data_IF_802976413046
#
_entry.id   IF_802976413046
#
_cell.length_a   1.000
_cell.length_b   1.000
_cell.length_c   1.000
_cell.angle_alpha   90.00
_cell.angle_beta   90.00
_cell.angle_gamma   90.00
#
_symmetry.space_group_name_H-M   'P 1'
#
loop_
_entity.id
_entity.type
_entity.pdbx_description
1 polymer ?
#
# COMPACT_ATOMS: atom_id res chain seq x y z
N UNK A 1 0.70 32.10 21.65
CA UNK A 1 0.18 31.65 20.03
C UNK A 1 0.84 30.02 20.01
N UNK A 2 2.26 29.95 20.07
CA UNK A 2 2.97 28.52 19.77
C UNK A 2 2.60 26.92 20.61
N UNK A 3 1.97 27.52 22.51
CA UNK A 3 1.65 26.67 23.09
C UNK A 3 0.13 26.17 21.96
N UNK A 4 -0.85 26.40 21.73
CA UNK A 4 -2.18 26.69 21.14
C UNK A 4 -1.83 26.32 19.66
N UNK A 5 -0.87 26.46 19.27
CA UNK A 5 -0.62 25.67 17.83
C UNK A 5 -0.17 24.10 18.08
N UNK A 6 0.82 23.69 19.50
CA UNK A 6 1.35 22.46 19.79
C UNK A 6 -0.11 21.58 20.30
N UNK A 7 -1.07 22.10 20.79
CA UNK A 7 -2.52 21.41 21.18
C UNK A 7 -3.28 21.38 20.10
N UNK A 8 -3.38 21.79 19.05
CA UNK A 8 -4.10 21.46 17.89
C UNK A 8 -4.09 19.76 17.40
N UNK A 9 -5.01 19.21 16.75
CA UNK A 9 -5.23 18.37 16.28
C UNK A 9 -5.10 18.17 14.38
N UNK A 10 -3.31 18.03 14.40
CA UNK A 10 -3.10 18.32 12.94
C UNK A 10 -2.06 17.54 12.39
N UNK A 11 -2.06 17.40 11.07
CA UNK A 11 -0.71 16.61 10.27
C UNK A 11 0.68 17.43 11.40
N UNK A 12 0.70 18.49 11.68
CA UNK A 12 1.69 18.79 12.03
C UNK A 12 2.29 18.69 13.41
N UNK A 13 1.18 18.21 14.42
CA UNK A 13 0.93 17.26 15.73
C UNK A 13 1.09 16.20 15.94
N UNK A 14 1.00 15.33 14.93
CA UNK A 14 0.69 13.61 14.71
C UNK A 14 2.04 13.07 15.10
N UNK A 15 2.89 13.85 15.12
CA UNK A 15 4.26 13.15 15.20
C UNK A 15 5.00 12.13 13.99
N UNK A 16 4.51 12.69 12.91
CA UNK A 16 4.40 11.81 11.62
C UNK A 16 5.87 11.87 11.13
N UNK A 17 6.54 10.84 12.08
CA UNK A 17 7.86 10.51 11.56
C UNK A 17 8.38 10.35 10.17
N UNK A 18 8.24 10.98 9.33
CA UNK A 18 8.11 10.65 8.11
C UNK A 18 9.83 10.81 7.46
N UNK A 19 10.94 10.02 6.87
CA UNK A 19 12.30 10.57 6.04
C UNK A 19 11.17 10.93 4.42
N UNK A 20 12.22 11.08 4.49
CA UNK A 20 12.41 12.03 2.75
C UNK A 20 12.09 10.93 1.62
N UNK A 21 12.70 9.66 1.98
CA UNK A 21 11.81 8.41 0.93
C UNK A 21 11.06 8.50 0.97
N UNK A 22 10.11 7.94 2.32
CA UNK A 22 8.62 8.20 2.65
C UNK A 22 7.60 8.62 2.03
N UNK A 23 8.04 10.19 2.51
CA UNK A 23 7.54 11.50 1.73
C UNK A 23 6.89 11.39 0.32
N UNK A 24 8.22 11.36 -0.55
CA UNK A 24 8.31 10.92 -2.06
C UNK A 24 7.48 9.48 -2.47
N UNK A 25 7.14 8.40 -1.62
CA UNK A 25 6.87 7.27 -2.06
C UNK A 25 5.08 7.47 -1.68
N UNK A 26 4.87 8.45 -0.60
CA UNK A 26 3.07 8.44 -0.01
C UNK A 26 2.81 9.72 -1.18
N UNK A 27 3.58 11.05 -1.64
CA UNK A 27 3.47 11.39 -2.77
C UNK A 27 2.80 10.88 -4.19
N UNK A 28 3.60 9.87 -4.36
CA UNK A 28 3.31 9.09 -5.28
C UNK A 28 2.11 8.12 -5.34
N UNK A 29 1.89 7.54 -4.62
CA UNK A 29 0.98 6.42 -4.01
C UNK A 29 -0.57 7.27 -4.08
N UNK A 30 -0.29 8.55 -3.32
CA UNK A 30 -1.86 9.37 -3.15
C UNK A 30 -2.37 9.91 -4.44
N UNK A 31 -1.32 9.45 -5.73
CA UNK A 31 -2.11 9.74 -6.83
C UNK A 31 -2.74 8.93 -7.33
N UNK A 32 -2.84 7.96 -7.19
CA UNK A 32 -4.16 6.33 -7.26
C UNK A 32 -5.08 6.54 -6.53
N UNK A 33 -5.21 7.33 -5.27
CA UNK A 33 -6.38 7.71 -4.61
C UNK A 33 -7.06 8.93 -4.93
N UNK A 34 -8.21 9.02 -6.00
CA UNK A 34 -9.25 9.87 -6.49
C UNK A 34 -8.85 10.87 -7.61
N UNK A 35 -9.38 10.18 -8.92
CA UNK A 35 -9.45 11.37 -9.84
C UNK A 35 -10.92 11.92 -9.07
N UNK A 36 -11.09 12.78 -8.94
CA UNK A 36 -12.27 14.48 -9.10
C UNK A 36 -13.55 13.83 -9.04
N UNK A 37 -14.05 13.02 -8.85
CA UNK A 37 -15.47 12.65 -8.65
C UNK A 37 -15.57 11.91 -7.73
N UNK A 38 -16.71 11.66 -6.48
CA UNK A 38 -17.03 10.63 -5.53
C UNK A 38 -16.00 10.05 -4.98
N UNK A 39 -15.20 10.60 -4.68
CA UNK A 39 -14.37 10.00 -3.79
C UNK A 39 -14.15 10.67 -2.67
N UNK A 40 -15.21 9.80 -1.01
CA UNK A 40 -15.49 11.00 0.03
C UNK A 40 -14.18 11.16 1.16
N UNK A 41 -13.04 11.00 0.66
CA UNK A 41 -11.25 10.37 1.41
C UNK A 41 -10.83 12.20 0.90
N UNK A 42 -11.78 13.10 -0.10
CA UNK A 42 -10.62 13.74 -1.03
C UNK A 42 -9.95 14.79 -0.45
N UNK A 43 -10.89 15.26 0.59
CA UNK A 43 -10.30 16.21 1.61
C UNK A 43 -9.19 15.77 2.55
N UNK A 44 -8.91 14.87 3.15
CA UNK A 44 -8.59 14.63 3.91
C UNK A 44 -6.88 14.32 3.28
N UNK A 45 -6.83 13.59 2.02
CA UNK A 45 -6.50 13.55 0.48
C UNK A 45 -5.46 14.69 0.14
N UNK A 46 -6.27 15.74 0.08
CA UNK A 46 -5.53 16.89 -0.31
C UNK A 46 -4.99 17.73 1.21
N UNK A 47 -5.16 17.07 2.77
CA UNK A 47 -4.40 17.66 3.76
C UNK A 47 -3.28 16.62 3.51
N UNK A 48 -3.05 15.86 3.58
CA UNK A 48 -1.87 14.88 3.96
C UNK A 48 -1.10 15.58 2.53
N UNK A 49 -1.73 15.64 1.56
CA UNK A 49 -0.63 16.03 0.18
C UNK A 49 0.18 17.47 0.55
N UNK A 50 -1.06 18.36 0.92
CA UNK A 50 -0.76 19.31 1.46
C UNK A 50 0.72 19.44 2.14
N UNK A 51 0.44 18.48 3.62
CA UNK A 51 1.77 18.30 4.84
C UNK A 51 2.90 17.58 3.61
N UNK A 52 2.71 16.65 3.11
CA UNK A 52 3.57 16.46 2.23
C UNK A 52 4.81 17.59 1.34
N UNK A 53 3.97 18.37 0.85
CA UNK A 53 4.59 19.40 0.38
C UNK A 53 5.19 20.13 0.51
N UNK A 54 4.78 20.65 2.00
CA UNK A 54 5.33 21.63 3.30
C UNK A 54 6.62 21.42 3.78
N UNK A 55 7.06 19.87 4.04
CA UNK A 55 7.65 18.93 4.47
C UNK A 55 8.86 18.98 3.28
N UNK A 56 8.96 19.11 2.27
CA UNK A 56 9.19 18.63 1.16
C UNK A 56 9.91 20.46 1.03
N UNK A 57 9.38 21.42 1.29
CA UNK A 57 10.14 22.93 1.13
C UNK A 57 8.39 23.58 0.26
N UNK A 58 7.94 23.04 -0.45
CA UNK A 58 7.12 24.20 -1.24
C UNK A 58 5.96 24.55 -0.36
N UNK A 59 5.86 25.60 0.36
CA UNK A 59 4.81 26.09 1.31
C UNK A 59 3.62 26.96 0.33
N UNK A 60 3.81 27.55 -0.67
CA UNK A 60 2.93 27.67 -1.50
C UNK A 60 1.77 26.75 -2.16
N UNK A 61 2.71 25.50 -2.59
CA UNK A 61 1.82 23.98 -3.43
C UNK A 61 0.93 23.43 -1.83
N UNK A 62 1.32 23.23 -0.71
CA UNK A 62 1.39 23.53 0.85
C UNK A 62 -0.32 23.94 1.18
N UNK A 63 -0.09 25.16 0.47
CA UNK A 63 -1.37 26.46 1.08
C UNK A 63 -2.92 26.19 0.14
N UNK A 64 -2.25 25.82 -1.65
CA UNK A 64 -3.08 25.68 -2.11
C UNK A 64 -3.71 24.17 -2.34
N UNK A 65 -3.15 23.45 -1.67
CA UNK A 65 -3.55 22.21 -1.61
C UNK A 65 -4.62 21.99 -0.35
N UNK A 66 -4.37 22.61 1.03
CA UNK A 66 -5.19 22.91 2.10
C UNK A 66 -6.19 23.93 1.63
N UNK A 67 -6.17 24.20 0.75
CA UNK A 67 -7.23 25.22 0.24
C UNK A 67 -8.48 24.51 -0.26
N UNK A 68 -7.51 23.39 -1.51
CA UNK A 68 -8.00 22.59 -1.99
C UNK A 68 -9.35 21.54 -1.19
N UNK A 69 -8.54 21.46 -0.22
CA UNK A 69 -8.79 20.03 1.03
C UNK A 69 -10.26 20.94 1.62
N UNK A 70 -9.88 21.98 1.93
CA UNK A 70 -11.47 22.45 2.57
C UNK A 70 -12.63 22.56 1.24
N UNK A 71 -12.19 23.12 0.08
CA UNK A 71 -12.77 22.54 -0.91
C UNK A 71 -14.14 21.34 -1.48
N UNK A 72 -12.87 20.37 -1.28
CA UNK A 72 -13.61 19.31 -1.28
C UNK A 72 -14.81 18.84 0.06
N UNK A 73 -14.27 19.33 1.10
CA UNK A 73 -14.91 18.55 2.21
C UNK A 73 -16.27 19.36 2.12
N UNK A 74 -16.36 20.63 1.66
CA UNK A 74 -17.60 21.68 1.40
C UNK A 74 -18.83 21.20 0.78
N UNK A 75 -17.47 20.79 -0.88
CA UNK A 75 -18.82 19.53 -1.85
C UNK A 75 -19.47 18.86 -1.10
N UNK A 76 -18.18 17.79 -0.72
CA UNK A 76 -18.60 16.31 -0.63
C UNK A 76 -20.00 16.51 1.02
N UNK A 77 -19.90 17.10 1.54
CA UNK A 77 -21.00 17.45 2.93
C UNK A 77 -22.00 18.50 2.36
N UNK A 78 -21.66 18.89 1.00
CA UNK A 78 -22.90 19.97 0.69
C UNK A 78 -22.66 21.30 2.65
N UNK A 79 -21.90 21.45 2.80
CA UNK A 79 -22.07 23.00 3.98
C UNK A 79 -20.70 23.66 3.97
N UNK A 80 -20.75 24.66 4.27
CA UNK A 80 -19.58 25.35 4.24
C UNK A 80 -18.51 25.22 5.31
N UNK A 81 -19.19 24.90 6.53
CA UNK A 81 -18.60 24.59 7.91
C UNK A 81 -19.02 23.02 8.27
N UNK A 82 -18.17 22.95 9.23
CA UNK A 82 -18.51 21.74 10.27
C UNK A 82 -16.75 21.21 10.90
N UNK A 83 -17.47 20.08 11.90
CA UNK A 83 -16.09 19.62 12.64
C UNK A 83 -15.29 18.58 11.83
N UNK A 84 -15.43 18.44 10.88
CA UNK A 84 -14.52 17.78 9.38
C UNK A 84 -13.52 18.81 9.30
N UNK A 85 -13.27 20.37 9.04
CA UNK A 85 -12.25 21.46 8.94
C UNK A 85 -11.37 21.11 9.88
N UNK A 86 -11.90 20.56 11.33
CA UNK A 86 -10.83 21.25 12.38
C UNK A 86 -9.14 20.78 12.08
N UNK A 87 -8.96 19.82 11.01
CA UNK A 87 -7.39 19.30 11.15
C UNK A 87 -6.98 19.89 9.81
N UNK A 88 -8.11 20.55 9.11
CA UNK A 88 -7.33 21.32 7.96
C UNK A 88 -7.53 22.79 9.11
N UNK A 89 -8.02 23.60 9.33
CA UNK A 89 -8.01 25.11 9.85
C UNK A 89 -6.45 24.83 10.82
N UNK A 90 -6.69 23.57 11.33
CA UNK A 90 -5.08 23.53 12.19
C UNK A 90 -3.57 23.15 11.25
N UNK A 91 -3.95 22.75 10.00
CA UNK A 91 -2.72 22.66 8.81
C UNK A 91 -2.41 24.27 8.40
N UNK A 92 -3.55 24.61 8.15
CA UNK A 92 -3.43 26.25 8.17
C UNK A 92 -2.84 27.21 8.87
N UNK A 93 -3.45 27.13 10.25
CA UNK A 93 -2.52 27.34 11.22
C UNK A 93 -1.39 27.44 11.10
N UNK A 94 -0.63 26.30 11.30
CA UNK A 94 0.28 25.96 11.47
C UNK A 94 1.20 26.35 10.21
N UNK A 95 0.54 26.20 8.93
CA UNK A 95 1.34 26.68 8.11
C UNK A 95 1.67 28.15 7.37
N UNK A 96 0.17 28.90 8.17
CA UNK A 96 0.31 30.67 8.28
C UNK A 96 1.71 30.84 8.98
N UNK A 97 1.42 30.17 10.59
CA UNK A 97 2.31 30.54 12.37
C UNK A 97 4.11 30.66 11.32
N UNK A 98 4.57 28.86 10.43
CA UNK A 98 5.70 28.64 10.23
C UNK A 98 6.05 30.19 8.58
N UNK A 99 5.03 30.53 7.89
CA UNK A 99 5.86 32.21 7.11
C UNK A 99 5.88 33.03 7.58
N UNK A 100 5.25 33.01 9.05
CA UNK A 100 5.75 34.56 9.71
C UNK A 100 4.14 35.29 9.71
N UNK A 101 3.29 34.86 9.29
CA UNK A 101 1.73 35.11 8.74
C UNK A 101 0.81 35.34 10.08
N UNK A 102 1.57 36.22 11.03
CA UNK A 102 0.59 35.78 12.55
C UNK A 102 -0.65 36.00 12.55
N UNK A 103 -0.95 37.12 11.75
CA UNK A 103 -2.65 37.42 11.88
C UNK A 103 -3.26 36.58 11.14
N UNK A 104 -3.12 35.58 10.04
CA UNK A 104 -3.96 34.50 9.75
C UNK A 104 -3.45 33.12 10.41
N UNK A 105 -2.18 33.19 10.78
CA UNK A 105 -2.55 32.17 11.78
C UNK A 105 -3.44 32.17 13.04
N UNK A 106 -3.75 33.46 13.82
CA UNK A 106 -4.83 33.78 14.45
C UNK A 106 -6.03 33.86 14.31
N UNK A 107 -6.62 34.13 13.16
CA UNK A 107 -7.77 33.42 12.11
C UNK A 107 -8.15 32.47 11.78
N UNK A 108 -7.08 31.82 11.89
CA UNK A 108 -7.48 29.83 11.65
C UNK A 108 -7.69 29.45 13.33
N UNK A 109 -6.93 29.95 14.28
CA UNK A 109 -7.24 29.53 16.00
C UNK A 109 -8.58 29.69 15.73
N UNK A 110 -9.24 31.22 15.54
CA UNK A 110 -10.78 31.68 16.41
C UNK A 110 -11.34 30.63 15.51
N UNK A 111 -11.40 30.39 13.98
CA UNK A 111 -12.25 29.31 13.45
C UNK A 111 -12.29 28.19 14.10
N UNK A 112 -11.32 27.68 14.15
CA UNK A 112 -11.03 26.47 15.27
C UNK A 112 -12.08 26.86 16.62
N UNK A 113 -11.65 27.42 17.10
CA UNK A 113 -12.57 28.00 18.64
C UNK A 113 -13.63 27.91 18.52
N UNK A 114 -14.11 28.68 17.26
CA UNK A 114 -15.92 28.47 16.82
C UNK A 114 -16.35 27.24 16.72
N UNK A 115 -16.08 26.59 15.93
CA UNK A 115 -16.03 25.20 15.63
C UNK A 115 -16.27 23.94 17.26
N UNK A 116 -15.35 24.24 17.95
CA UNK A 116 -15.30 23.63 19.05
C UNK A 116 -16.54 24.10 20.05
N UNK A 117 -16.86 25.12 19.57
CA UNK A 117 -17.78 25.87 20.70
C UNK A 117 -19.17 25.45 19.84
N UNK A 118 -19.23 25.29 18.84
CA UNK A 118 -20.59 24.82 18.36
C UNK A 118 -20.54 23.31 18.15
N UNK A 119 -19.67 22.58 17.98
CA UNK A 119 -19.55 20.90 18.00
C UNK A 119 -18.09 20.58 18.77
N UNK A 120 -18.99 21.01 20.22
CA UNK A 120 -17.91 20.06 21.36
C UNK A 120 -17.65 18.84 21.47
N UNK A 121 -16.65 18.37 21.95
CA UNK A 121 -16.33 16.73 21.88
C UNK A 121 -17.14 16.27 23.10
N UNK A 122 -17.30 14.95 23.19
CA UNK A 122 -18.23 14.25 24.44
C UNK A 122 -17.18 14.41 25.45
N UNK A 123 -15.78 14.55 25.39
CA UNK A 123 -14.88 14.93 26.87
C UNK A 123 -14.09 15.25 26.26
N UNK A 124 -13.28 16.00 27.22
CA UNK A 124 -12.08 16.98 26.98
C UNK A 124 -10.43 15.89 26.84
N UNK A 125 -10.80 14.37 26.95
CA UNK A 125 -9.74 13.71 26.75
C UNK A 125 -10.18 13.24 24.53
N UNK A 126 -11.56 13.07 24.90
CA UNK A 126 -11.95 12.59 23.47
C UNK A 126 -11.87 13.55 22.19
N UNK A 127 -11.43 13.03 20.64
CA UNK A 127 -11.52 13.64 19.86
C UNK A 127 -12.46 13.74 19.22
N UNK A 128 -12.97 14.58 18.14
CA UNK A 128 -13.80 14.18 17.24
C UNK A 128 -13.96 13.00 16.54
N UNK A 129 -15.19 12.17 16.15
CA UNK A 129 -15.15 11.27 15.56
C UNK A 129 -14.30 11.23 13.95
N UNK A 130 -14.26 12.05 12.86
CA UNK A 130 -13.81 13.15 11.98
C UNK A 130 -12.37 13.27 12.34
N UNK A 131 -11.70 13.68 13.97
CA UNK A 131 -10.27 13.95 13.75
C UNK A 131 -9.49 12.31 14.07
N UNK A 132 -11.11 11.60 14.63
CA UNK A 132 -9.95 9.83 14.87
C UNK A 132 -9.67 9.79 13.26
N UNK A 133 -10.99 9.63 12.73
CA UNK A 133 -11.10 9.07 11.37
C UNK A 133 -10.15 9.24 10.70
N UNK A 134 -9.47 11.05 10.37
CA UNK A 134 -8.56 11.24 9.73
C UNK A 134 -7.25 10.90 10.13
N UNK A 135 -7.00 10.98 11.41
CA UNK A 135 -5.47 10.32 12.23
C UNK A 135 -5.71 8.63 11.45
N UNK A 136 -6.59 8.07 11.96
CA UNK A 136 -6.29 6.93 11.21
C UNK A 136 -5.67 6.80 9.81
N UNK A 137 -6.62 7.83 8.90
CA UNK A 137 -6.71 7.21 7.50
C UNK A 137 -5.16 7.53 7.20
N UNK A 138 -5.05 9.12 7.91
CA UNK A 138 -3.19 9.39 7.42
C UNK A 138 -2.12 7.94 8.01
N UNK A 139 -2.84 7.35 9.36
CA UNK A 139 -1.41 6.54 9.92
C UNK A 139 -1.70 5.59 9.09
N UNK A 140 -2.68 4.88 8.49
CA UNK A 140 -3.15 3.71 7.48
C UNK A 140 -2.08 4.09 6.31
N UNK A 141 -1.95 5.31 5.76
CA UNK A 141 -1.33 5.52 4.59
C UNK A 141 0.27 5.47 4.52
N UNK A 142 0.78 6.24 6.00
CA UNK A 142 1.84 6.55 6.12
C UNK A 142 2.85 5.72 7.32
N UNK A 143 2.18 5.14 8.31
CA UNK A 143 2.38 4.26 9.78
C UNK A 143 2.90 2.48 9.30
N UNK A 144 3.32 2.04 10.05
CA UNK A 144 3.43 0.15 10.49
C UNK A 144 2.39 0.02 11.48
N UNK A 145 2.16 0.37 12.16
CA UNK A 145 1.18 0.11 13.26
C UNK A 145 -0.24 -0.06 13.05
N UNK A 146 -0.79 -1.15 12.16
CA UNK A 146 -2.10 -1.06 11.40
C UNK A 146 -3.16 -1.60 12.90
N UNK A 147 -2.79 -2.02 14.10
CA UNK A 147 -3.70 -2.37 15.21
C UNK A 147 -4.32 -1.21 15.56
N UNK A 148 -2.83 0.15 15.60
CA UNK A 148 -3.38 1.29 16.10
C UNK A 148 -4.95 2.10 15.16
N UNK A 149 -4.69 1.92 13.78
CA UNK A 149 -5.48 2.27 13.39
C UNK A 149 -6.75 2.06 12.90
N UNK A 150 -6.66 0.51 13.13
CA UNK A 150 -8.04 -0.35 13.37
C UNK A 150 -8.96 0.81 14.16
N UNK A 151 -7.93 0.16 15.42
CA UNK A 151 -8.56 1.09 16.83
C UNK A 151 -9.39 1.84 17.13
N UNK A 152 -8.45 3.12 15.78
CA UNK A 152 -8.99 4.56 15.74
C UNK A 152 -9.70 4.74 14.79
N UNK A 153 -10.34 4.18 13.99
CA UNK A 153 -11.74 3.71 12.81
C UNK A 153 -12.42 3.36 13.78
N UNK A 154 -12.57 2.27 14.77
CA UNK A 154 -13.61 1.69 15.60
C UNK A 154 -13.91 2.99 16.63
N UNK A 155 -13.48 3.29 17.56
CA UNK A 155 -13.30 4.77 18.04
C UNK A 155 -14.59 5.39 17.09
N UNK A 156 -13.89 5.87 16.14
CA UNK A 156 -15.35 6.97 15.09
C UNK A 156 -16.43 6.18 14.82
N UNK A 157 -16.08 5.15 14.75
CA UNK A 157 -17.35 4.58 14.20
C UNK A 157 -18.66 4.29 15.49
N UNK A 158 -18.09 3.98 16.51
CA UNK A 158 -18.51 4.02 17.87
C UNK A 158 -19.70 5.18 18.32
N UNK A 159 -18.93 6.48 17.80
CA UNK A 159 -19.58 7.51 18.11
C UNK A 159 -20.34 8.40 17.11
N UNK A 160 -20.01 7.97 15.64
CA UNK A 160 -21.19 7.88 14.98
C UNK A 160 -20.95 7.01 14.09
N UNK A 161 -22.17 6.02 14.17
CA UNK A 161 -22.26 4.72 13.48
C UNK A 161 -22.94 5.40 12.50
N UNK A 162 -23.00 4.51 11.17
CA UNK A 162 -23.59 4.74 9.84
C UNK A 162 -22.64 5.33 8.77
N UNK A 163 -21.52 5.84 8.75
CA UNK A 163 -20.84 6.40 8.04
C UNK A 163 -19.81 5.15 7.56
N UNK A 164 -19.91 5.09 5.73
CA UNK A 164 -19.90 3.68 5.16
C UNK A 164 -18.68 3.80 4.56
N UNK A 165 -17.83 5.14 5.11
CA UNK A 165 -16.30 4.97 4.81
C UNK A 165 -15.24 4.62 5.72
N UNK A 166 -16.51 4.94 6.85
CA UNK A 166 -15.24 4.86 8.11
C UNK A 166 -15.56 3.23 8.58
N UNK A 167 -16.48 2.18 7.92
CA UNK A 167 -16.81 1.19 7.42
C UNK A 167 -15.47 0.36 7.00
N UNK A 168 -15.87 0.71 5.34
CA UNK A 168 -14.47 0.21 4.87
C UNK A 168 -12.90 0.60 4.93
N UNK A 169 -13.03 1.85 5.54
CA UNK A 169 -11.31 1.65 5.55
C UNK A 169 -11.38 1.25 7.35
N UNK A 170 -12.08 0.94 8.34
CA UNK A 170 -11.78 -0.05 9.10
C UNK A 170 -11.16 -1.67 8.73
N UNK A 171 -12.66 -2.15 7.92
CA UNK A 171 -12.11 -3.37 7.26
C UNK A 171 -10.62 -3.67 7.00
N UNK A 172 -10.55 -2.54 6.04
CA UNK A 172 -8.81 -2.38 5.65
C UNK A 172 -8.07 -2.82 6.05
N UNK A 173 -8.45 -1.78 7.81
CA UNK A 173 -7.68 -1.59 8.44
C UNK A 173 -7.09 -2.85 9.42
N UNK A 174 -8.38 -3.34 9.98
CA UNK A 174 -8.28 -4.75 10.35
C UNK A 174 -7.10 -5.94 9.06
N UNK A 175 -7.58 -6.03 7.67
CA UNK A 175 -6.76 -6.71 6.58
C UNK A 175 -5.01 -6.40 6.82
N UNK A 176 -5.09 -5.22 7.03
CA UNK A 176 -3.47 -5.06 6.86
C UNK A 176 -2.76 -5.15 8.39
N UNK A 177 -3.49 -5.10 9.32
CA UNK A 177 -3.06 -6.06 10.34
C UNK A 177 -2.79 -7.52 10.46
N UNK A 178 -3.91 -8.11 10.17
CA UNK A 178 -3.77 -9.64 10.38
C UNK A 178 -2.70 -10.10 8.81
N UNK A 179 -1.99 -9.09 8.49
CA UNK A 179 -0.80 -9.68 7.11
C UNK A 179 -0.30 -10.40 7.97
N UNK A 180 0.48 -9.64 8.72
CA UNK A 180 1.81 -10.19 9.68
C UNK A 180 1.40 -10.72 11.27
N UNK A 181 0.15 -11.23 11.12
CA UNK A 181 -0.09 -12.12 11.99
C UNK A 181 -0.91 -13.52 12.39
N UNK A 182 -0.52 -14.21 12.77
CA UNK A 182 -1.29 -15.70 12.62
C UNK A 182 -2.65 -15.63 13.66
N UNK A 183 -3.30 -14.96 13.46
CA UNK A 183 -4.60 -14.40 14.68
C UNK A 183 -5.44 -15.41 14.39
N UNK A 184 -5.88 -16.04 13.26
CA UNK A 184 -6.69 -17.26 12.83
C UNK A 184 -8.30 -16.10 12.94
N UNK A 185 -8.20 -15.03 12.56
CA UNK A 185 -9.08 -14.09 12.31
C UNK A 185 -9.34 -13.85 10.90
N UNK A 186 -8.85 -14.24 10.11
CA UNK A 186 -9.00 -14.07 8.55
C UNK A 186 -10.14 -14.16 7.91
N UNK A 187 -11.12 -14.96 8.58
CA UNK A 187 -12.73 -15.21 7.86
C UNK A 187 -13.29 -14.37 8.66
N UNK A 188 -12.74 -13.56 10.17
CA UNK A 188 -13.99 -12.38 10.33
C UNK A 188 -13.56 -11.30 9.70
N UNK A 189 -12.67 -11.51 9.23
CA UNK A 189 -11.60 -10.11 8.86
C UNK A 189 -12.36 -10.02 7.45
N UNK A 190 -12.51 -11.52 6.56
CA UNK A 190 -13.02 -11.26 4.72
C UNK A 190 -14.20 -10.97 5.30
N UNK A 191 -15.31 -11.57 6.23
CA UNK A 191 -16.82 -11.17 6.38
C UNK A 191 -17.10 -10.00 6.21
N UNK A 192 -16.47 -8.88 7.41
CA UNK A 192 -16.32 -7.77 7.66
C UNK A 192 -15.82 -7.02 6.39
N UNK A 193 -15.09 -7.31 5.69
CA UNK A 193 -14.71 -6.56 4.00
C UNK A 193 -16.24 -7.22 2.91
N UNK A 194 -16.47 -8.08 3.14
CA UNK A 194 -17.95 -8.68 2.34
C UNK A 194 -18.90 -7.40 2.84
N UNK A 195 -19.42 -7.02 4.05
CA UNK A 195 -19.97 -6.18 4.29
C UNK A 195 -20.13 -5.04 4.51
N UNK A 196 -18.66 -4.83 4.44
CA UNK A 196 -18.19 -3.45 3.90
C UNK A 196 -18.57 -2.63 2.54
N UNK A 197 -18.32 -3.86 1.73
CA UNK A 197 -18.61 -3.98 0.29
C UNK A 197 -20.03 -3.55 -0.30
N UNK A 198 -20.95 -3.72 0.59
CA UNK A 198 -22.21 -4.03 0.58
C UNK A 198 -22.63 -3.41 1.00
N UNK A 199 -22.54 -2.14 1.90
CA UNK A 199 -22.91 -1.46 2.30
C UNK A 199 -22.10 0.06 1.54
N UNK A 200 -21.03 -0.27 0.44
CA UNK A 200 -20.15 0.87 -0.23
C UNK A 200 -19.91 0.35 -1.34
N UNK A 201 -21.18 -0.07 -2.30
CA UNK A 201 -20.67 -0.80 -3.91
C UNK A 201 -19.69 -0.08 -4.34
N UNK A 202 -20.16 1.46 -4.39
CA UNK A 202 -18.63 2.46 -5.77
C UNK A 202 -17.35 2.49 -4.66
N UNK A 203 -17.57 1.87 -3.78
CA UNK A 203 -15.72 1.53 -3.47
C UNK A 203 -14.79 0.35 -3.93
N UNK A 204 -14.42 0.99 -5.21
CA UNK A 204 -13.71 -0.15 -5.71
C UNK A 204 -12.27 -0.86 -5.42
N UNK A 205 -11.87 0.19 -4.42
CA UNK A 205 -10.71 0.16 -4.14
C UNK A 205 -10.97 -1.28 -2.94
N UNK A 206 -11.71 -1.16 -2.08
CA UNK A 206 -12.15 -2.01 -1.27
C UNK A 206 -12.81 -3.61 -1.89
N UNK A 207 -13.01 -3.18 -3.11
CA UNK A 207 -13.65 -4.37 -3.77
C UNK A 207 -12.40 -4.73 -4.26
N UNK A 208 -11.84 -4.31 -4.69
CA UNK A 208 -10.03 -5.24 -5.70
C UNK A 208 -9.42 -5.66 -4.27
N UNK A 209 -9.39 -4.84 -3.05
CA UNK A 209 -8.54 -5.92 -1.67
C UNK A 209 -9.39 -7.10 -1.57
N UNK A 210 -10.68 -6.94 -1.40
CA UNK A 210 -11.45 -8.12 -1.42
C UNK A 210 -11.13 -9.42 -2.29
N UNK A 211 -11.44 -9.18 -3.18
CA UNK A 211 -10.96 -9.76 -4.67
C UNK A 211 -9.77 -10.72 -4.57
N UNK A 212 -8.89 -9.39 -3.92
CA UNK A 212 -7.25 -10.16 -3.94
C UNK A 212 -7.25 -10.96 -2.83
N UNK A 213 -7.92 -10.96 -1.48
CA UNK A 213 -7.57 -11.44 -0.36
C UNK A 213 -8.66 -13.08 -0.73
N UNK A 214 -9.66 -13.35 -1.33
CA UNK A 214 -10.26 -14.59 -1.77
C UNK A 214 -9.38 -14.88 -2.84
N UNK A 215 -8.68 -14.53 -3.80
CA UNK A 215 -7.68 -15.10 -4.74
C UNK A 215 -6.66 -15.70 -3.99
N UNK A 216 -5.96 -14.83 -2.75
CA UNK A 216 -4.81 -15.80 -2.07
C UNK A 216 -5.31 -17.08 -1.10
N UNK A 217 -7.20 -17.03 -0.93
CA UNK A 217 -7.14 -18.48 -0.44
C UNK A 217 -7.53 -19.01 -1.83
N UNK A 218 -7.21 -18.93 -2.87
CA UNK A 218 -7.62 -20.33 -3.64
C UNK A 218 -8.95 -19.96 -4.34
N UNK A 219 -9.61 -18.73 -4.07
CA UNK A 219 -11.05 -18.97 -5.02
C UNK A 219 -10.58 -18.33 -6.47
N UNK A 220 -11.26 -18.72 -6.84
CA UNK A 220 -11.45 -18.43 -8.68
C UNK A 220 -12.23 -17.03 -8.99
N UNK A 221 -11.65 -16.32 -8.99
CA UNK A 221 -12.09 -14.66 -8.94
C UNK A 221 -12.10 -13.86 -10.16
N UNK A 222 -11.15 -14.72 -10.74
CA UNK A 222 -10.59 -13.49 -12.57
C UNK A 222 -11.60 -13.54 -13.32
N UNK A 223 -12.63 -13.59 -13.46
CA UNK A 223 -13.62 -13.47 -13.85
C UNK A 223 -14.82 -12.18 -13.62
N UNK A 224 -15.11 -12.50 -12.64
CA UNK A 224 -15.26 -11.22 -11.20
C UNK A 224 -14.46 -9.94 -11.80
N UNK A 225 -13.11 -10.34 -11.06
CA UNK A 225 -12.70 -9.04 -11.33
C UNK A 225 -12.15 -8.33 -12.79
N UNK A 226 -12.20 -9.33 -13.87
CA UNK A 226 -12.42 -8.96 -15.11
C UNK A 226 -13.57 -7.62 -15.67
N UNK A 227 -14.64 -8.52 -14.90
CA UNK A 227 -15.97 -7.89 -15.49
C UNK A 227 -15.96 -6.78 -14.65
N UNK A 228 -15.72 -6.19 -13.33
CA UNK A 228 -15.26 -5.19 -12.98
C UNK A 228 -14.15 -4.40 -13.42
N UNK A 229 -13.11 -4.70 -14.12
CA UNK A 229 -12.64 -3.78 -14.86
C UNK A 229 -12.66 -3.42 -16.04
N UNK A 230 -13.76 -3.84 -16.87
CA UNK A 230 -14.84 -3.74 -18.22
C UNK A 230 -15.59 -2.21 -17.37
N UNK A 231 -16.24 -2.78 -16.52
CA UNK A 231 -17.53 -1.46 -15.84
C UNK A 231 -16.14 -0.37 -16.00
N UNK A 232 -15.11 -0.08 -14.93
CA UNK A 232 -13.55 0.70 -14.56
C UNK A 232 -12.40 0.44 -15.14
N UNK A 233 -12.35 0.80 -16.27
CA UNK A 233 -11.13 0.39 -17.52
C UNK A 233 -10.26 1.55 -17.10
N UNK A 234 -10.48 2.64 -16.30
CA UNK A 234 -9.48 3.43 -15.74
C UNK A 234 -8.77 3.58 -14.42
N UNK A 235 -9.45 2.17 -13.47
CA UNK A 235 -9.32 2.36 -12.06
C UNK A 235 -7.53 1.17 -12.32
N UNK A 236 -6.70 1.74 -11.88
CA UNK A 236 -5.12 1.80 -11.53
C UNK A 236 -5.31 0.69 -10.83
N UNK A 237 -5.98 0.54 -9.17
CA UNK A 237 -6.01 -0.19 -8.10
C UNK A 237 -6.50 -1.82 -8.87
N UNK A 238 -7.59 -1.49 -9.22
CA UNK A 238 -8.41 -2.86 -9.85
C UNK A 238 -7.49 -3.22 -11.04
N UNK A 239 -6.65 -2.58 -12.21
CA UNK A 239 -5.68 -2.88 -13.17
C UNK A 239 -4.58 -4.46 -11.92
N UNK A 240 -4.23 -3.43 -11.14
CA UNK A 240 -3.01 -4.19 -10.39
C UNK A 240 -3.69 -6.11 -9.39
N UNK A 241 -4.93 -5.81 -8.48
CA UNK A 241 -5.96 -6.68 -8.91
C UNK A 241 -5.66 -8.09 -9.61
N UNK A 242 -6.48 -7.82 -11.13
CA UNK A 242 -6.91 -8.16 -11.75
C UNK A 242 -5.54 -9.12 -12.04
N UNK A 243 -4.40 -8.60 -12.28
CA UNK A 243 -2.55 -8.86 -12.83
C UNK A 243 -2.39 -10.41 -11.48
N UNK A 244 -3.07 -9.47 -10.03
CA UNK A 244 -2.68 -10.47 -8.88
C UNK A 244 -3.35 -12.05 -9.52
N UNK A 245 -5.02 -11.89 -9.70
CA UNK A 245 -5.59 -13.23 -9.70
C UNK A 245 -5.14 -13.68 -11.25
N UNK A 246 -4.79 -13.18 -12.38
CA UNK A 246 -4.12 -14.38 -12.50
C UNK A 246 -2.88 -14.76 -12.74
N UNK A 247 -1.98 -14.17 -12.10
CA UNK A 247 -0.72 -14.58 -10.98
C UNK A 247 -1.31 -15.93 -10.74
N UNK A 248 -2.44 -15.64 -9.59
CA UNK A 248 -2.30 -16.48 -8.80
C UNK A 248 -3.28 -17.70 -9.48
N UNK A 249 -3.93 -17.43 -10.85
CA UNK A 249 -4.64 -18.72 -11.81
C UNK A 249 -3.64 -19.20 -12.27
N UNK A 250 -2.69 -18.67 -13.17
CA UNK A 250 -1.63 -19.42 -13.79
C UNK A 250 -0.15 -20.16 -13.04
N UNK A 251 -0.28 -19.57 -11.59
CA UNK A 251 0.97 -20.26 -10.62
C UNK A 251 0.04 -21.19 -9.71
N UNK A 252 -1.35 -21.77 -9.70
CA UNK A 252 -1.91 -22.73 -8.61
C UNK A 252 -1.46 -23.86 -9.62
N UNK A 253 -1.15 -24.61 -8.12
CA UNK A 253 -0.97 -26.59 -8.44
C UNK A 253 -2.12 -27.16 -9.34
N UNK A 254 -2.85 -26.56 -8.79
CA UNK A 254 -4.31 -27.22 -9.25
C UNK A 254 -5.09 -26.78 -10.55
N UNK A 255 -4.54 -25.78 -11.44
CA UNK A 255 -4.58 -24.99 -12.32
C UNK A 255 -4.68 -26.09 -13.82
N UNK A 256 -5.18 -26.15 -14.51
CA UNK A 256 -4.95 -26.75 -15.59
C UNK A 256 -3.95 -25.74 -16.71
N UNK A 257 -3.60 -26.18 -17.55
CA UNK A 257 -2.18 -25.52 -18.42
C UNK A 257 -3.04 -24.01 -18.95
N UNK A 258 -2.81 -23.29 -18.18
CA UNK A 258 -3.65 -21.55 -18.52
C UNK A 258 -3.57 -21.56 -20.37
N UNK A 259 -4.95 -21.13 -20.46
CA UNK A 259 -4.93 -20.61 -21.92
C UNK A 259 -4.19 -19.61 -22.79
N UNK A 260 -3.84 -19.78 -23.94
CA UNK A 260 -2.58 -18.69 -24.10
C UNK A 260 -3.40 -17.35 -24.10
N UNK A 261 -4.58 -17.21 -24.68
CA UNK A 261 -5.34 -15.97 -24.66
C UNK A 261 -5.80 -15.49 -23.12
N UNK A 262 -5.71 -15.81 -21.94
CA UNK A 262 -5.25 -15.53 -20.64
C UNK A 262 -3.91 -15.23 -20.35
N UNK A 263 -3.01 -15.60 -20.75
CA UNK A 263 -1.58 -15.51 -20.90
C UNK A 263 -1.24 -14.06 -21.47
N UNK A 264 -1.69 -13.93 -22.66
CA UNK A 264 -1.72 -12.72 -23.27
C UNK A 264 -2.17 -11.54 -23.09
N UNK A 265 -3.12 -11.89 -22.33
CA UNK A 265 -3.98 -10.69 -21.50
C UNK A 265 -3.41 -10.27 -20.29
N UNK A 266 -2.85 -11.13 -19.55
CA UNK A 266 -2.50 -10.86 -17.98
C UNK A 266 -0.73 -9.79 -18.18
N UNK A 267 -0.28 -10.75 -19.54
CA UNK A 267 0.84 -9.73 -19.93
C UNK A 267 0.46 -8.22 -20.48
N UNK A 268 -0.48 -7.97 -21.32
CA UNK A 268 -0.91 -7.02 -21.49
C UNK A 268 -1.41 -5.75 -20.46
N UNK A 269 -1.98 -6.55 -19.45
CA UNK A 269 -2.41 -5.84 -18.21
C UNK A 269 -1.29 -5.25 -17.50
N UNK A 270 -0.37 -6.29 -17.34
CA UNK A 270 0.78 -6.15 -16.91
C UNK A 270 1.84 -5.08 -17.15
N UNK A 271 1.63 -4.99 -18.61
CA UNK A 271 2.63 -4.07 -19.02
C UNK A 271 1.37 -2.44 -18.98
N UNK A 272 0.56 -2.11 -18.88
CA UNK A 272 -0.01 -1.07 -18.68
C UNK A 272 -0.36 -0.80 -16.76
N UNK A 273 -0.19 -1.39 -16.23
CA UNK A 273 0.36 -1.70 -14.97
C UNK A 273 1.37 -1.12 -14.94
N UNK A 274 2.57 -1.21 -15.56
CA UNK A 274 4.08 -0.94 -15.58
C UNK A 274 3.96 0.76 -15.91
N UNK A 275 3.37 0.89 -17.32
CA UNK A 275 3.32 1.78 -17.48
C UNK A 275 2.48 3.26 -16.52
N UNK A 276 1.61 2.73 -15.82
CA UNK A 276 1.45 3.52 -14.87
C UNK A 276 2.20 3.93 -13.59
N UNK A 277 2.83 2.90 -13.08
CA UNK A 277 3.79 2.95 -11.93
C UNK A 277 5.53 2.53 -12.48
N UNK A 278 5.92 3.78 -13.32
CA UNK A 278 7.22 2.84 -13.76
C UNK A 278 8.46 3.21 -12.77
N UNK A 279 8.03 3.93 -11.44
CA UNK A 279 9.70 3.95 -10.41
C UNK A 279 8.58 2.68 -9.20
N UNK A 280 7.66 2.18 -9.28
CA UNK A 280 6.98 1.06 -8.50
C UNK A 280 7.26 -0.42 -9.18
N UNK A 281 7.53 -0.53 -10.67
CA UNK A 281 7.42 -2.06 -11.20
C UNK A 281 7.87 -2.98 -11.45
N UNK A 282 8.95 -3.34 -10.37
CA UNK A 282 10.18 -4.12 -10.02
C UNK A 282 9.43 -5.29 -9.89
N UNK A 283 8.80 -5.40 -8.98
CA UNK A 283 7.92 -6.53 -8.45
C UNK A 283 7.02 -6.35 -10.15
N UNK A 284 6.54 -5.87 -10.45
CA UNK A 284 5.45 -6.33 -12.10
C UNK A 284 6.26 -6.44 -13.17
N UNK A 285 7.32 -6.23 -13.34
CA UNK A 285 8.39 -6.92 -14.05
C UNK A 285 8.91 -8.31 -14.14
N UNK A 286 9.26 -8.48 -13.10
CA UNK A 286 9.56 -9.38 -12.24
C UNK A 286 8.17 -10.82 -12.67
N UNK A 287 6.99 -10.51 -12.03
CA UNK A 287 5.45 -10.58 -12.65
C UNK A 287 5.64 -10.80 -14.48
N UNK A 288 5.83 -10.59 -15.15
CA UNK A 288 6.20 -10.30 -17.12
C UNK A 288 7.15 -11.73 -17.15
N UNK A 289 8.17 -11.74 -16.11
CA UNK A 289 9.01 -12.84 -16.43
C UNK A 289 8.55 -14.25 -16.23
N UNK A 290 8.08 -13.90 -15.09
CA UNK A 290 7.27 -15.06 -14.83
C UNK A 290 6.09 -15.81 -15.58
N UNK A 291 5.12 -14.68 -15.94
CA UNK A 291 3.73 -14.67 -17.15
C UNK A 291 4.97 -15.23 -18.00
N UNK A 292 5.68 -14.83 -18.41
CA UNK A 292 6.01 -15.35 -20.07
C UNK A 292 6.72 -16.52 -19.55
N UNK A 293 7.29 -17.40 -18.77
CA UNK A 293 7.83 -18.46 -18.66
C UNK A 293 6.86 -19.65 -18.56
N UNK A 294 5.70 -19.44 -18.33
CA UNK A 294 4.48 -19.91 -18.29
C UNK A 294 3.49 -20.42 -20.05
N UNK A 295 3.99 -19.23 -20.58
CA UNK A 295 3.73 -18.78 -21.85
C UNK A 295 4.29 -20.37 -23.09
N UNK A 296 3.43 -20.66 -24.12
CA UNK A 296 4.30 -21.71 -25.55
C UNK A 296 5.39 -20.77 -26.09
N UNK A 297 6.84 -21.16 -25.82
CA UNK A 297 7.59 -20.85 -26.04
C UNK A 297 8.18 -19.89 -25.75
N UNK A 298 7.80 -19.07 -24.42
CA UNK A 298 8.22 -18.31 -23.65
C UNK A 298 9.03 -18.08 -22.79
N UNK A 299 9.65 -19.18 -22.57
CA UNK A 299 11.37 -19.52 -21.86
C UNK A 299 12.30 -18.31 -22.62
N UNK A 300 12.36 -18.10 -23.29
CA UNK A 300 13.78 -17.27 -23.92
C UNK A 300 12.86 -15.74 -23.86
N UNK A 301 11.74 -15.37 -23.89
CA UNK A 301 11.37 -13.89 -23.48
C UNK A 301 11.63 -13.59 -21.78
N UNK A 302 11.31 -15.03 -20.95
CA UNK A 302 11.68 -14.83 -19.73
C UNK A 302 13.19 -14.74 -19.69
N UNK A 303 13.63 -15.50 -19.79
CA UNK A 303 15.50 -15.74 -19.59
C UNK A 303 15.65 -13.86 -20.37
N UNK A 304 15.28 -13.32 -21.42
CA UNK A 304 16.08 -12.03 -21.67
C UNK A 304 15.06 -11.05 -20.73
N UNK A 305 13.69 -11.11 -20.39
CA UNK A 305 13.36 -10.29 -18.85
C UNK A 305 14.03 -10.11 -17.68
N UNK A 306 14.63 -11.44 -17.42
CA UNK A 306 15.53 -11.37 -16.36
C UNK A 306 16.54 -11.28 -16.16
N UNK A 307 17.27 -10.87 -17.45
CA UNK A 307 18.45 -10.52 -17.82
C UNK A 307 18.69 -9.32 -17.58
N UNK A 308 17.47 -8.21 -18.00
CA UNK A 308 17.56 -7.27 -18.15
C UNK A 308 17.51 -6.36 -16.83
N UNK A 309 16.85 -7.32 -15.96
CA UNK A 309 16.39 -7.06 -14.75
C UNK A 309 17.42 -7.10 -14.21
N UNK A 310 18.36 -7.82 -14.05
CA UNK A 310 19.62 -8.56 -13.51
C UNK A 310 20.72 -7.41 -13.54
N UNK A 311 21.02 -6.68 -15.15
CA UNK A 311 21.59 -5.85 -15.65
C UNK A 311 21.37 -4.27 -14.44
N UNK A 312 20.29 -4.31 -14.33
CA UNK A 312 19.25 -2.97 -14.02
C UNK A 312 20.12 -2.51 -12.74
N UNK A 313 20.32 -1.29 -12.69
CA UNK A 313 20.84 -0.32 -10.79
C UNK A 313 19.88 -1.06 -10.12
N UNK A 314 19.65 -1.31 -9.07
CA UNK A 314 18.45 -1.71 -7.61
C UNK A 314 19.49 -1.59 -6.36
N UNK A 315 18.10 -0.92 -5.99
CA UNK A 315 18.23 -1.32 -4.42
C UNK A 315 18.43 -2.53 -3.53
N UNK A 316 19.80 -2.20 -2.84
CA UNK A 316 19.74 -3.81 -2.09
C UNK A 316 18.54 -4.46 -1.75
N UNK A 317 17.32 -4.47 -1.26
CA UNK A 317 16.28 -4.73 -1.06
C UNK A 317 15.40 -5.85 -2.37
N UNK A 318 15.78 -4.77 -3.44
CA UNK A 318 15.25 -5.27 -4.91
C UNK A 318 15.65 -5.97 -5.36
N UNK A 319 17.24 -5.92 -5.18
CA UNK A 319 18.57 -7.18 -5.49
C UNK A 319 17.97 -8.44 -5.08
N UNK A 320 17.87 -8.05 -3.63
CA UNK A 320 17.53 -9.55 -3.01
C UNK A 320 16.79 -10.17 -3.40
N UNK A 321 15.26 -9.65 -3.57
CA UNK A 321 13.85 -10.21 -4.22
C UNK A 321 13.61 -10.53 -5.93
N UNK A 322 14.70 -10.13 -6.98
CA UNK A 322 14.79 -10.31 -8.02
C UNK A 322 16.16 -11.51 -7.99
N UNK A 323 16.75 -12.29 -7.20
CA UNK A 323 17.83 -12.78 -7.24
C UNK A 323 16.88 -14.36 -6.84
N UNK A 324 16.29 -14.06 -5.42
CA UNK A 324 15.32 -15.10 -5.05
C UNK A 324 14.59 -15.63 -6.19
N UNK A 325 13.91 -14.50 -6.14
CA UNK A 325 12.56 -14.96 -7.94
C UNK A 325 13.22 -15.80 -8.64
N UNK A 326 14.61 -14.83 -9.02
CA UNK A 326 15.12 -15.46 -10.24
C UNK A 326 15.70 -17.20 -10.31
N UNK A 327 16.35 -17.43 -8.59
CA UNK A 327 16.57 -18.51 -8.04
C UNK A 327 15.27 -19.65 -8.35
N UNK A 328 14.36 -19.28 -7.87
CA UNK A 328 12.68 -19.77 -7.98
C UNK A 328 12.68 -20.46 -9.69
N UNK A 329 12.81 -19.38 -10.41
CA UNK A 329 12.65 -19.38 -11.77
C UNK A 329 13.41 -20.41 -12.35
N UNK A 330 15.09 -20.64 -12.58
CA UNK A 330 15.93 -21.79 -12.52
C UNK A 330 15.36 -22.92 -12.25
N UNK A 331 14.93 -23.00 -10.72
CA UNK A 331 14.79 -24.60 -10.23
C UNK A 331 13.60 -24.85 -10.66
N UNK A 332 12.22 -23.89 -10.51
CA UNK A 332 11.46 -24.90 -11.08
C UNK A 332 10.84 -24.72 -12.87
N UNK A 333 11.62 -23.74 -13.05
CA UNK A 333 10.99 -23.67 -14.74
C UNK A 333 12.53 -24.54 -15.53
N UNK A 334 13.48 -23.79 -14.95
CA UNK A 334 14.80 -24.19 -16.21
C UNK A 334 15.62 -25.53 -15.96
N UNK A 335 15.11 -26.59 -14.42
CA UNK A 335 15.51 -27.73 -13.91
C UNK A 335 16.99 -27.38 -13.71
N UNK A 336 17.49 -26.06 -13.13
CA UNK A 336 18.86 -25.83 -13.30
C UNK A 336 19.29 -25.56 -11.96
N UNK A 337 18.96 -26.60 -10.89
CA UNK A 337 19.33 -26.26 -9.79
C UNK A 337 20.86 -25.71 -9.31
N UNK A 338 22.22 -25.78 -9.70
CA UNK A 338 23.02 -25.50 -9.10
C UNK A 338 22.79 -23.87 -9.86
N UNK A 339 22.93 -23.52 -10.66
CA UNK A 339 22.43 -22.04 -10.59
C UNK A 339 21.55 -21.39 -9.82
N UNK A 340 20.06 -21.93 -9.48
CA UNK A 340 18.92 -21.90 -8.75
C UNK A 340 20.22 -21.34 -7.00
N UNK A 341 20.57 -22.27 -6.64
CA UNK A 341 21.43 -22.72 -5.13
C UNK A 341 22.62 -21.14 -5.34
N UNK A 342 23.16 -20.80 -6.46
CA UNK A 342 24.18 -19.60 -6.63
C UNK A 342 23.29 -18.40 -6.88
N UNK A 343 22.27 -18.05 -7.17
CA UNK A 343 21.43 -17.06 -7.01
C UNK A 343 20.68 -16.75 -5.55
N UNK A 344 20.31 -18.31 -5.18
CA UNK A 344 19.97 -18.11 -3.48
C UNK A 344 21.04 -17.40 -2.67
N UNK A 345 22.48 -17.74 -3.12
CA UNK A 345 23.56 -17.33 -2.28
C UNK A 345 23.87 -16.28 -2.40
N UNK A 346 23.60 -15.41 -3.66
CA UNK A 346 23.70 -14.54 -3.82
C UNK A 346 22.31 -13.33 -3.25
N UNK A 347 21.64 -13.74 -2.85
CA UNK A 347 20.20 -13.01 -2.17
C UNK A 347 21.03 -13.16 -0.41
N UNK A 348 21.29 -13.99 -0.01
CA UNK A 348 21.66 -14.34 1.16
C UNK A 348 22.68 -13.56 1.62
N UNK A 349 23.83 -13.35 0.84
CA UNK A 349 24.85 -11.97 1.15
C UNK A 349 25.16 -11.19 0.78
N UNK A 350 23.90 -10.55 0.26
CA UNK A 350 23.80 -9.24 0.82
C UNK A 350 23.16 -9.02 2.28
N UNK A 351 23.93 -8.04 2.62
CA UNK A 351 23.73 -7.77 4.26
C UNK A 351 22.35 -6.54 4.49
N UNK A 352 21.07 -7.22 4.00
CA UNK A 352 19.96 -6.28 4.48
C UNK A 352 19.01 -7.24 4.75
N UNK A 353 18.73 -6.96 5.98
CA UNK A 353 17.91 -7.59 6.71
C UNK A 353 16.01 -7.27 5.60
N UNK A 354 15.56 -8.75 5.06
CA UNK A 354 14.35 -9.13 4.03
C UNK A 354 13.74 -10.12 4.39
N UNK A 355 12.62 -10.27 3.96
CA UNK A 355 12.13 -11.83 4.14
C UNK A 355 12.88 -12.64 2.65
N UNK A 356 13.29 -11.83 1.62
CA UNK A 356 14.12 -12.36 0.83
C UNK A 356 15.41 -13.31 1.11
N UNK A 357 15.86 -12.54 1.59
CA UNK A 357 17.14 -12.50 2.14
C UNK A 357 16.54 -13.64 3.31
N UNK A 358 16.12 -14.07 4.14
CA UNK A 358 15.64 -14.79 4.97
C UNK A 358 14.87 -16.23 4.89
N UNK A 359 14.22 -16.07 3.35
CA UNK A 359 13.87 -17.25 2.38
C UNK A 359 15.07 -17.80 1.61
N UNK A 360 15.94 -17.20 1.81
CA UNK A 360 16.87 -17.55 0.57
C UNK A 360 17.75 -18.14 1.86
N UNK A 361 18.35 -18.04 2.56
CA UNK A 361 18.98 -18.49 3.34
C UNK A 361 18.31 -19.78 4.29
N UNK A 362 16.90 -19.67 4.22
CA UNK A 362 15.73 -21.28 4.86
C UNK A 362 16.26 -22.25 3.63
N UNK A 363 15.87 -21.75 2.44
CA UNK A 363 16.15 -22.77 1.35
C UNK A 363 17.58 -23.32 1.41
N UNK A 364 18.59 -22.40 1.40
CA UNK A 364 19.81 -23.13 1.44
C UNK A 364 20.01 -24.17 2.57
N UNK A 365 19.79 -23.94 3.96
CA UNK A 365 19.50 -24.57 4.97
C UNK A 365 19.16 -26.21 4.06
N UNK A 366 17.78 -26.10 4.38
CA UNK A 366 17.19 -27.19 3.49
C UNK A 366 17.99 -28.08 2.70
N UNK A 367 18.40 -27.38 2.14
CA UNK A 367 19.36 -28.29 0.84
C UNK A 367 20.41 -28.65 1.65
N UNK A 368 21.22 -27.69 2.57
CA UNK A 368 22.41 -28.61 3.15
C UNK A 368 22.04 -29.56 4.07
N UNK A 369 20.99 -29.57 4.99
CA UNK A 369 20.37 -30.49 5.63
C UNK A 369 19.71 -32.11 4.61
N UNK A 370 19.50 -31.81 3.59
CA UNK A 370 19.35 -32.89 2.97
C UNK A 370 20.48 -33.66 2.45
N UNK A 371 21.74 -32.98 2.44
CA UNK A 371 23.05 -33.19 1.60
C UNK A 371 23.06 -34.22 0.34
N UNK A 372 21.88 -34.15 -0.79
CA UNK A 372 22.26 -34.99 -1.67
C UNK A 372 22.47 -34.15 -2.96
N UNK A 373 23.05 -32.50 -3.04
CA UNK A 373 23.55 -32.10 -3.75
C UNK A 373 24.70 -31.77 -3.99
N UNK A 374 25.59 -31.72 -5.12
CA UNK A 374 26.45 -31.83 -5.04
C UNK A 374 27.57 -30.53 -4.79
N UNK A 375 26.74 -29.30 -4.14
CA UNK A 375 26.98 -28.18 -3.80
C UNK A 375 26.76 -27.69 -2.64
N UNK A 376 26.53 -28.89 -2.30
CA UNK A 376 26.51 -29.27 0.03
C UNK A 376 27.15 -28.76 0.19
N UNK A 377 28.50 -28.77 0.03
CA UNK A 377 30.18 -27.75 0.62
C UNK A 377 30.01 -27.03 0.23
N UNK A 378 29.81 -26.44 -0.91
CA UNK A 378 29.89 -24.84 -1.11
C UNK A 378 28.93 -24.05 0.01
N UNK A 379 27.89 -24.76 -0.11
CA UNK A 379 26.76 -24.62 0.53
C UNK A 379 26.89 -24.40 2.44
N UNK A 380 27.42 -25.08 3.03
CA UNK A 380 28.03 -25.73 4.05
C UNK A 380 29.18 -24.45 4.36
N UNK A 381 30.41 -24.23 3.95
CA UNK A 381 31.31 -22.94 3.85
C UNK A 381 30.37 -21.38 3.66
N UNK A 382 29.35 -21.83 2.71
CA UNK A 382 28.72 -20.26 2.33
C UNK A 382 28.07 -19.62 4.13
N UNK A 383 27.46 -20.71 4.31
CA UNK A 383 26.37 -20.48 5.45
C UNK A 383 27.14 -20.37 6.88
N UNK A 384 28.43 -21.20 7.08
CA UNK A 384 29.25 -21.21 7.69
C UNK A 384 29.55 -19.40 8.27
N UNK A 385 30.58 -18.99 6.85
CA UNK A 385 30.34 -17.78 6.84
C UNK A 385 29.30 -16.67 6.43
N UNK A 386 28.25 -16.53 6.55
CA UNK A 386 27.34 -16.16 6.13
C UNK A 386 27.16 -14.68 7.38
N UNK A 387 27.67 -14.78 8.78
CA UNK A 387 27.55 -13.95 9.61
C UNK A 387 28.55 -13.86 10.67
N UNK A 388 30.05 -14.34 10.11
CA UNK A 388 30.56 -13.62 10.70
C UNK A 388 31.11 -12.38 10.59
N UNK A 389 31.97 -11.62 11.49
CA UNK A 389 31.51 -10.08 11.65
C UNK A 389 32.52 -9.95 10.31
#
# INVERSE_FOLDING_TARGET
MLSRLKALQCHFTWDLDLSRSLLLRCRDNLLDIGTENGNRWLGHIYNLRGFIQYRLGFSEDAQSLFNKAKQAFCKIRSADEGPWLMVNYGNLAWLHHSLGNQAESEDYLYKIDALNKKYPSPSQEELHPETYAEKAYVLMTVSGDKTLVADYFQRAIEMQPGIREWNTSHALALMYASKHSRTGLEDDILEKMRIAQEQDPENLYLAAHYLDQRAQRGERIEDEAQEALKDHPDERYLKRCVTLCYKWKIISPTASRPEKSMIDRAILLLEEVIALYPDSSLMKKIEIADVYALSHNGQAKADQKYQELLESDLELADKQMLYNTYAKYLHFTKHNINMSIRYHMKAAEIQHQSFFRENSVNILEKIRDRCRNSMCGEIIDFLANLNEP
#
